data_IF_275859150688
#
_entry.id   IF_275859150688
#
_cell.length_a   1.000
_cell.length_b   1.000
_cell.length_c   1.000
_cell.angle_alpha   90.00
_cell.angle_beta   90.00
_cell.angle_gamma   90.00
#
_symmetry.space_group_name_H-M   'P 1'
#
loop_
_entity.id
_entity.type
_entity.pdbx_description
1 polymer ?
#
# COMPACT_ATOMS: atom_id res chain seq x y z
N UNK A 1 5.79 11.15 10.75
CA UNK A 1 5.81 10.57 10.01
C UNK A 1 4.20 9.76 9.71
N UNK A 2 3.56 8.87 10.68
CA UNK A 2 2.30 8.78 10.66
C UNK A 2 1.46 9.57 9.36
N UNK A 3 1.22 10.70 10.32
CA UNK A 3 0.14 11.77 9.77
C UNK A 3 0.30 12.13 8.59
N UNK A 4 1.73 11.77 8.04
CA UNK A 4 2.39 12.01 6.35
C UNK A 4 1.71 11.64 5.65
N UNK A 5 2.15 9.85 5.84
CA UNK A 5 2.11 8.40 5.15
C UNK A 5 0.63 8.36 4.47
N UNK A 6 -0.50 8.67 5.94
CA UNK A 6 -1.64 8.56 5.91
C UNK A 6 -2.58 9.69 5.14
N UNK A 7 -1.94 10.68 4.77
CA UNK A 7 -2.18 12.04 3.55
C UNK A 7 -1.77 11.48 2.37
N UNK A 8 -1.34 10.85 1.81
CA UNK A 8 -0.41 10.32 0.71
C UNK A 8 -1.78 9.78 -0.39
N UNK A 9 -1.81 10.48 -1.37
CA UNK A 9 -3.21 10.11 -2.53
C UNK A 9 -2.53 8.94 -2.52
N UNK A 10 -3.84 7.77 -3.05
CA UNK A 10 -3.45 6.52 -3.69
C UNK A 10 -3.11 6.62 -4.91
N UNK A 11 -2.40 5.71 -5.00
CA UNK A 11 -1.53 5.15 -6.72
C UNK A 11 -0.31 6.22 -7.02
N UNK A 12 -0.11 7.08 -5.33
CA UNK A 12 1.00 7.59 -5.62
C UNK A 12 2.48 6.61 -5.66
N UNK A 13 3.54 7.51 -5.96
CA UNK A 13 4.59 6.26 -6.45
C UNK A 13 5.75 6.30 -4.82
N UNK A 14 6.04 5.82 -4.29
CA UNK A 14 6.81 5.86 -2.97
C UNK A 14 8.06 4.99 -3.18
N UNK A 15 9.35 5.21 -2.49
CA UNK A 15 9.92 4.76 -2.12
C UNK A 15 10.04 4.60 -0.25
N UNK A 16 10.38 3.01 0.02
CA UNK A 16 10.55 2.56 1.27
C UNK A 16 11.51 2.12 1.49
N UNK A 17 12.23 2.32 3.01
CA UNK A 17 13.03 1.77 4.17
C UNK A 17 12.38 0.80 5.23
N UNK A 18 12.42 -0.60 4.79
CA UNK A 18 11.98 -0.99 5.80
C UNK A 18 12.62 -2.11 6.74
N UNK A 19 12.30 -2.66 7.68
CA UNK A 19 12.37 -4.20 8.04
C UNK A 19 11.37 -4.90 7.90
N UNK A 20 11.34 -6.44 7.78
CA UNK A 20 10.46 -7.44 7.59
C UNK A 20 10.54 -7.82 8.33
N UNK A 21 9.06 -8.46 9.01
CA UNK A 21 8.61 -9.26 10.18
C UNK A 21 7.63 -10.52 9.62
N UNK A 22 7.54 -11.69 10.09
CA UNK A 22 6.74 -12.33 10.72
C UNK A 22 5.01 -11.89 11.14
N UNK A 23 4.33 -12.32 10.53
CA UNK A 23 2.80 -11.67 11.10
C UNK A 23 2.24 -12.81 12.13
N UNK A 24 1.61 -12.60 12.84
CA UNK A 24 1.19 -13.42 13.61
C UNK A 24 -0.17 -14.19 13.05
N UNK A 25 -0.45 -13.79 12.01
CA UNK A 25 -1.88 -14.65 11.10
C UNK A 25 -1.30 -14.14 9.75
N UNK A 26 -1.76 -15.30 8.48
CA UNK A 26 -1.26 -14.69 6.94
C UNK A 26 -2.70 -14.00 6.43
N UNK A 27 -1.81 -12.60 5.61
CA UNK A 27 -2.12 -11.55 5.38
C UNK A 27 -2.99 -11.67 3.69
N UNK A 28 -4.17 -12.42 4.04
CA UNK A 28 -5.14 -13.06 2.89
C UNK A 28 -5.07 -11.66 1.94
N UNK A 29 -5.49 -10.66 2.41
CA UNK A 29 -5.42 -9.31 1.01
C UNK A 29 -4.63 -9.08 0.06
N UNK A 30 -3.18 -9.67 0.56
CA UNK A 30 -1.76 -9.53 -0.65
C UNK A 30 -1.41 -10.95 -1.24
N UNK A 31 -0.60 -10.76 -1.90
CA UNK A 31 -0.41 -11.77 -2.60
C UNK A 31 1.14 -12.18 -1.40
N UNK A 32 1.86 -11.43 -0.93
CA UNK A 32 2.97 -11.55 -0.26
C UNK A 32 2.36 -12.31 1.30
N UNK A 33 1.84 -13.03 1.48
CA UNK A 33 1.14 -13.40 2.51
C UNK A 33 1.40 -13.69 3.97
N UNK A 34 3.07 -14.02 3.99
CA UNK A 34 3.75 -14.37 4.91
C UNK A 34 4.74 -13.43 5.62
N UNK A 35 4.73 -12.17 5.25
CA UNK A 35 5.33 -11.15 5.71
C UNK A 35 5.34 -9.54 5.87
N UNK A 36 5.48 -9.01 6.75
CA UNK A 36 5.26 -7.65 6.80
C UNK A 36 6.31 -6.70 6.58
N UNK A 37 6.10 -5.25 6.53
CA UNK A 37 6.92 -4.06 6.75
C UNK A 37 6.59 -3.19 6.98
N UNK A 38 7.90 -3.45 8.22
CA UNK A 38 7.54 -2.32 9.11
C UNK A 38 8.80 -1.26 8.56
N UNK A 39 7.83 -0.14 8.06
CA UNK A 39 8.23 1.31 7.18
C UNK A 39 9.50 1.95 8.73
N UNK A 40 10.50 2.26 7.69
CA UNK A 40 11.40 2.75 8.81
C UNK A 40 11.60 4.17 8.22
N UNK A 41 11.64 4.43 6.75
CA UNK A 41 11.62 5.66 6.09
C UNK A 41 10.85 5.12 5.03
N UNK A 42 10.13 6.63 4.24
CA UNK A 42 8.65 7.06 3.57
C UNK A 42 9.16 7.94 2.61
N UNK A 43 9.52 8.06 1.14
CA UNK A 43 9.67 8.79 0.72
C UNK A 43 8.32 8.83 -0.40
N UNK A 44 7.83 10.05 -1.36
CA UNK A 44 7.06 10.01 -2.01
C UNK A 44 7.90 10.17 -3.21
N UNK A 45 7.93 9.64 -4.73
CA UNK A 45 8.45 9.89 -5.47
C UNK A 45 7.55 10.69 -6.61
N UNK A 46 6.65 10.11 -6.77
CA UNK A 46 5.48 10.98 -7.99
C UNK A 46 4.28 10.67 -6.86
N UNK A 47 4.00 12.05 -6.66
CA UNK A 47 2.45 12.26 -6.52
C UNK A 47 1.34 12.31 -6.92
N UNK A 48 0.47 11.32 -6.75
CA UNK A 48 -1.01 11.45 -7.81
C UNK A 48 -1.95 12.08 -7.09
N UNK A 49 -3.37 12.12 -8.14
CA UNK A 49 -4.09 13.02 -8.00
C UNK A 49 -4.96 12.67 -6.31
N UNK A 50 -5.90 13.71 -5.94
CA UNK A 50 -6.20 12.87 -4.83
C UNK A 50 -7.65 12.76 -5.14
N UNK A 51 -8.27 12.43 -6.10
CA UNK A 51 -9.36 12.09 -6.70
C UNK A 51 -9.24 11.41 -8.23
N UNK A 52 -9.27 9.94 -7.93
CA UNK A 52 -9.08 8.81 -8.97
C UNK A 52 -10.26 9.19 -9.88
N UNK A 53 -10.66 9.01 -11.14
CA UNK A 53 -12.17 8.64 -12.22
C UNK A 53 -12.45 7.37 -11.59
N UNK A 54 -11.72 6.38 -10.91
CA UNK A 54 -12.75 5.12 -10.86
C UNK A 54 -11.57 4.58 -9.29
N UNK A 55 -11.73 3.39 -8.53
CA UNK A 55 -10.53 3.11 -8.05
C UNK A 55 -10.25 1.59 -8.73
N UNK A 56 -9.22 0.57 -8.23
CA UNK A 56 -8.90 -0.43 -9.39
C UNK A 56 -9.96 -1.38 -8.91
N UNK A 57 -10.19 -1.22 -7.73
CA UNK A 57 -11.14 -2.63 -7.07
C UNK A 57 -12.28 -2.76 -8.03
N UNK A 58 -12.63 -1.44 -8.92
CA UNK A 58 -13.93 -1.24 -9.73
C UNK A 58 -14.15 -1.96 -11.03
N UNK A 59 -12.42 -2.11 -11.53
CA UNK A 59 -11.68 -2.71 -12.45
C UNK A 59 -11.80 -3.74 -12.34
N UNK A 60 -11.69 -4.25 -11.39
CA UNK A 60 -10.82 -6.16 -10.78
C UNK A 60 -12.00 -6.59 -11.31
N UNK A 61 -11.90 -8.21 -11.61
CA UNK A 61 -12.66 -9.23 -12.23
C UNK A 61 -13.72 -9.71 -11.41
N UNK A 62 -14.66 -10.26 -10.91
CA UNK A 62 -15.56 -10.29 -9.99
C UNK A 62 -15.07 -11.50 -9.20
N UNK A 63 -14.00 -12.78 -9.48
CA UNK A 63 -13.44 -13.55 -9.09
C UNK A 63 -12.02 -13.38 -8.30
N UNK A 64 -11.71 -12.00 -8.62
CA UNK A 64 -11.33 -11.29 -7.50
C UNK A 64 -10.82 -10.69 -6.26
N UNK A 65 -12.30 -10.69 -6.29
CA UNK A 65 -12.89 -9.86 -5.17
C UNK A 65 -12.56 -11.05 -3.54
#
# INVERSE_FOLDING_TARGET
MIKFAASVSKKSVVDVYVTLSVPDSPVLSTTQKNVELNIEKFFVVSKALPALPFQVEDAAPPDAR
#
